data_IF_499769495528
#
_entry.id   IF_499769495528
#
_cell.length_a   1.000
_cell.length_b   1.000
_cell.length_c   1.000
_cell.angle_alpha   90.00
_cell.angle_beta   90.00
_cell.angle_gamma   90.00
#
_symmetry.space_group_name_H-M   'P 1'
#
loop_
_entity.id
_entity.type
_entity.pdbx_description
1 polymer ?
#
# COMPACT_ATOMS: atom_id res chain seq x y z
N UNK A 1 -11.53 -0.45 6.31
CA UNK A 1 -11.04 -0.96 4.85
C UNK A 1 -10.23 -1.79 4.80
N UNK A 2 -10.38 -2.66 4.17
CA UNK A 2 -9.03 -3.41 3.67
C UNK A 2 -8.93 -3.19 2.35
N UNK A 3 -7.68 -2.48 2.05
CA UNK A 3 -7.01 -2.43 0.90
C UNK A 3 -6.71 -3.87 0.40
N UNK A 4 -6.98 -4.21 -0.96
CA UNK A 4 -6.68 -5.93 -1.35
C UNK A 4 -6.04 -5.75 -3.16
N UNK A 5 -4.87 -7.25 -3.73
CA UNK A 5 -5.10 -7.12 -4.80
C UNK A 5 -5.80 -8.71 -4.59
N UNK A 6 -6.92 -9.02 -5.77
CA UNK A 6 -6.79 -10.45 -6.16
C UNK A 6 -5.77 -10.60 -6.85
N UNK A 7 -5.52 -11.66 -7.03
CA UNK A 7 -4.27 -12.38 -8.31
C UNK A 7 -5.00 -13.73 -8.82
N UNK A 8 -4.77 -14.07 -10.10
CA UNK A 8 -4.97 -15.47 -10.32
C UNK A 8 -3.77 -16.56 -10.21
N UNK A 9 -4.15 -17.03 -9.94
CA UNK A 9 -3.00 -18.51 -9.65
C UNK A 9 -1.65 -18.49 -10.60
N UNK A 10 -2.32 -18.57 -11.82
CA UNK A 10 -1.23 -18.13 -12.99
C UNK A 10 -0.58 -17.08 -13.10
N UNK A 11 -0.87 -15.97 -12.03
CA UNK A 11 0.38 -14.88 -12.20
C UNK A 11 0.83 -15.09 -10.90
N UNK A 12 0.70 -16.24 -10.24
CA UNK A 12 1.93 -16.68 -9.22
C UNK A 12 3.09 -17.89 -9.43
N UNK A 13 2.31 -18.64 -10.33
CA UNK A 13 3.12 -20.17 -11.07
C UNK A 13 3.64 -19.91 -12.30
N UNK A 14 2.41 -19.43 -12.87
CA UNK A 14 2.76 -20.28 -14.32
C UNK A 14 2.98 -19.11 -15.37
N UNK A 15 3.17 -18.20 -15.17
CA UNK A 15 3.16 -16.83 -16.34
C UNK A 15 4.69 -16.38 -16.42
N UNK A 16 4.94 -15.46 -17.62
CA UNK A 16 6.17 -14.83 -17.78
C UNK A 16 6.25 -13.35 -16.96
N UNK A 17 4.87 -13.09 -16.25
CA UNK A 17 5.06 -11.65 -15.21
C UNK A 17 4.29 -12.63 -14.17
N UNK A 18 5.11 -12.21 -13.19
CA UNK A 18 4.30 -13.14 -11.47
C UNK A 18 4.79 -11.97 -10.85
N UNK A 19 4.05 -12.04 -9.83
CA UNK A 19 4.37 -11.70 -8.42
C UNK A 19 4.80 -12.85 -7.27
N UNK A 20 5.58 -12.25 -6.33
CA UNK A 20 6.24 -13.05 -5.20
C UNK A 20 5.17 -12.77 -4.35
N UNK A 21 5.89 -13.63 -3.10
CA UNK A 21 4.95 -13.96 -1.76
C UNK A 21 5.15 -12.17 -1.11
N UNK A 22 6.48 -11.92 -1.22
CA UNK A 22 6.85 -10.72 -0.80
C UNK A 22 6.47 -9.08 -1.80
N UNK A 23 5.71 -9.48 -3.00
CA UNK A 23 6.09 -8.05 -4.30
C UNK A 23 4.82 -6.96 -3.46
N UNK A 24 3.98 -7.48 -2.35
CA UNK A 24 3.16 -6.49 -1.50
C UNK A 24 3.32 -5.64 -0.25
N UNK A 25 3.39 -4.03 -0.58
CA UNK A 25 3.75 -3.09 0.06
C UNK A 25 2.99 -2.68 0.02
N UNK A 26 2.42 -1.65 1.41
CA UNK A 26 2.01 -0.47 2.00
C UNK A 26 3.31 0.92 1.79
N UNK A 27 2.82 1.58 0.45
CA UNK A 27 3.13 2.79 0.55
C UNK A 27 3.70 4.03 1.51
N UNK A 28 4.00 4.18 2.19
CA UNK A 28 4.49 5.34 3.35
C UNK A 28 5.18 6.77 2.28
N UNK A 29 4.34 7.31 1.60
CA UNK A 29 5.03 8.49 1.15
C UNK A 29 5.09 9.72 2.47
N UNK A 30 5.94 10.17 2.34
CA UNK A 30 5.85 11.75 3.96
C UNK A 30 4.82 12.33 3.43
N UNK A 31 4.25 13.28 2.62
CA UNK A 31 3.38 13.56 2.68
C UNK A 31 1.63 13.19 3.34
N UNK A 32 2.01 11.97 2.84
CA UNK A 32 0.64 11.29 3.36
C UNK A 32 0.83 10.81 4.91
N UNK A 33 1.91 11.15 5.44
CA UNK A 33 2.18 10.79 7.07
C UNK A 33 1.82 12.01 7.80
N UNK A 34 1.60 12.21 9.18
CA UNK A 34 2.07 12.69 9.98
C UNK A 34 2.82 12.21 11.56
N UNK A 35 3.57 13.43 12.11
CA UNK A 35 3.63 12.44 13.56
C UNK A 35 2.44 11.93 14.44
N UNK A 36 2.74 10.80 14.97
CA UNK A 36 1.74 10.53 15.92
C UNK A 36 2.33 11.29 17.13
N UNK A 37 1.54 11.90 17.75
CA UNK A 37 2.02 12.45 19.25
C UNK A 37 1.21 11.24 20.75
N UNK A 38 0.65 10.59 20.34
CA UNK A 38 -0.07 9.30 21.33
C UNK A 38 0.94 8.54 21.34
N UNK A 39 1.70 7.79 19.97
CA UNK A 39 2.28 6.64 19.60
C UNK A 39 3.46 6.52 19.31
N UNK A 40 4.25 7.07 19.50
CA UNK A 40 5.59 7.66 18.79
C UNK A 40 5.54 6.95 17.24
N UNK A 41 6.32 7.74 16.58
CA UNK A 41 6.58 7.45 14.89
C UNK A 41 5.58 8.11 14.31
N UNK A 42 4.61 7.47 12.93
CA UNK A 42 3.79 8.34 12.20
C UNK A 42 2.92 7.62 12.13
N UNK A 43 1.28 8.45 11.61
CA UNK A 43 0.15 8.08 11.24
C UNK A 43 -0.53 8.60 9.93
N UNK A 44 -1.40 8.16 9.52
CA UNK A 44 -1.65 8.52 8.02
C UNK A 44 -1.95 10.06 8.35
N UNK A 45 -2.17 10.53 7.80
CA UNK A 45 -2.30 12.25 7.68
C UNK A 45 -3.89 12.69 6.92
N UNK A 46 -4.62 12.22 7.63
CA UNK A 46 -5.83 11.98 7.47
C UNK A 46 -6.65 12.97 7.15
N UNK A 47 -7.62 13.17 5.61
CA UNK A 47 -8.69 14.11 5.14
C UNK A 47 -9.47 14.30 6.34
N UNK A 48 -10.20 13.61 7.04
CA UNK A 48 -11.12 13.77 8.37
C UNK A 48 -10.45 12.94 9.08
N UNK A 49 -11.19 13.31 10.17
CA UNK A 49 -10.80 12.97 11.85
C UNK A 49 -12.70 12.84 12.50
N UNK A 50 -13.18 12.05 12.54
CA UNK A 50 -14.84 11.86 12.40
C UNK A 50 -15.63 12.98 11.19
N UNK A 51 -16.54 13.97 12.09
CA UNK A 51 -16.86 14.64 11.19
C UNK A 51 -15.87 15.66 10.91
N UNK A 52 -14.56 16.04 11.48
CA UNK A 52 -13.96 17.16 10.84
C UNK A 52 -12.95 17.05 10.16
N UNK A 53 -13.00 18.14 9.34
CA UNK A 53 -11.78 18.00 8.29
C UNK A 53 -10.47 18.56 9.12
N UNK A 54 -9.34 17.38 8.50
CA UNK A 54 -8.14 17.76 9.00
C UNK A 54 -6.80 18.11 8.38
N UNK A 55 -7.66 18.50 6.75
CA UNK A 55 -6.34 19.16 5.53
C UNK A 55 -6.01 17.97 5.73
N UNK A 56 -5.49 16.89 5.67
CA UNK A 56 -4.59 15.76 5.02
C UNK A 56 -5.33 15.34 3.69
N UNK A 57 -4.13 14.58 3.06
CA UNK A 57 -4.02 14.23 1.31
C UNK A 57 -5.07 12.67 1.23
N UNK A 58 -5.04 11.70 2.56
CA UNK A 58 -5.89 10.95 2.06
C UNK A 58 -6.31 9.78 3.43
N UNK A 59 -7.48 9.50 3.32
CA UNK A 59 -7.61 9.05 5.06
C UNK A 59 -7.02 7.22 4.71
N UNK A 60 -6.33 6.76 3.55
CA UNK A 60 -6.12 5.67 3.64
C UNK A 60 -4.40 5.27 2.62
N UNK A 61 -3.69 4.61 2.53
CA UNK A 61 -2.14 4.66 2.74
C UNK A 61 -2.18 3.86 1.14
N UNK A 62 -1.42 4.43 -0.05
CA UNK A 62 -1.88 3.37 -0.90
C UNK A 62 -1.32 2.01 -0.56
N UNK A 63 -1.65 0.55 -1.45
CA UNK A 63 -1.21 -0.31 -1.78
C UNK A 63 -0.42 -0.88 -3.07
N UNK A 64 0.70 -1.67 -2.74
CA UNK A 64 1.66 -1.37 -4.11
C UNK A 64 2.03 -2.77 -4.34
N UNK A 65 1.71 -3.06 -5.62
CA UNK A 65 2.21 -4.54 -6.29
C UNK A 65 3.51 -4.49 -7.17
N UNK A 66 4.30 -5.42 -6.93
CA UNK A 66 5.45 -5.43 -7.95
C UNK A 66 5.30 -6.86 -8.70
N UNK A 67 5.06 -6.27 -10.02
CA UNK A 67 5.14 -7.32 -10.76
C UNK A 67 6.79 -8.03 -11.15
N UNK A 68 6.72 -9.22 -11.70
CA UNK A 68 8.76 -9.63 -12.13
C UNK A 68 8.14 -10.12 -13.26
N UNK A 69 9.46 -9.81 -14.36
CA UNK A 69 9.64 -10.71 -15.29
C UNK A 69 10.50 -12.02 -15.28
N UNK A 70 9.50 -13.06 -15.83
CA UNK A 70 10.80 -13.99 -15.69
C UNK A 70 11.76 -14.12 -17.10
N UNK A 71 13.23 -14.35 -16.66
CA UNK A 71 14.04 -14.12 -17.42
C UNK A 71 14.30 -15.55 -17.82
N UNK A 72 14.52 -16.24 -18.99
CA UNK A 72 14.59 -17.43 -19.45
C UNK A 72 16.27 -17.45 -19.95
N UNK A 73 17.29 -17.98 -19.50
CA UNK A 73 18.81 -18.15 -20.36
C UNK A 73 18.93 -19.60 -21.11
#
# INVERSE_FOLDING_TARGET
MIDQFIVSKSLISDSSLYVDKKGMDVILFGYLLEKDKEFLGYKPRRTYIGPIYNGGVSDHLPILIKLKKRVQF
#
